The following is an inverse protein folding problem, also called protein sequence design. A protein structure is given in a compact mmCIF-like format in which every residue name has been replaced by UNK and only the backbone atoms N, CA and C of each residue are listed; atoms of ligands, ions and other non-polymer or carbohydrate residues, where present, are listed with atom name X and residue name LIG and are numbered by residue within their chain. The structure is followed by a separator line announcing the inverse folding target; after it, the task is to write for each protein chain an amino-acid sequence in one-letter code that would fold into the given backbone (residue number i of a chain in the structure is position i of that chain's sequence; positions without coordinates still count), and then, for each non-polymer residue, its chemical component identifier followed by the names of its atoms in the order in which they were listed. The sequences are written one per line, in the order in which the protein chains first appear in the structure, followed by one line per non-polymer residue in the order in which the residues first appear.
data_IF_952921662400
#
_entry.id   IF_952921662400
#
_cell.length_a   1.000
_cell.length_b   1.000
_cell.length_c   1.000
_cell.angle_alpha   90.00
_cell.angle_beta   90.00
_cell.angle_gamma   90.00
#
_symmetry.space_group_name_H-M   'P 1'
#
loop_
_entity.id
_entity.type
_entity.pdbx_description
1 polymer ?
#
# COMPACT_ATOMS: atom_id res chain seq x y z
N UNK A 1 -16.55 -5.80 -21.79
CA UNK A 1 -16.18 -4.85 -23.13
C UNK A 1 -15.50 -3.16 -21.90
N UNK A 2 -14.55 -3.76 -21.56
CA UNK A 2 -13.64 -2.85 -20.72
C UNK A 2 -12.62 -2.22 -20.97
N UNK A 3 -12.25 -3.10 -22.37
CA UNK A 3 -10.60 -3.14 -22.95
C UNK A 3 -10.15 -2.04 -23.88
N UNK A 4 -11.90 -1.49 -24.36
CA UNK A 4 -11.72 0.31 -25.76
C UNK A 4 -11.66 0.70 -25.16
N UNK A 5 -11.89 1.43 -24.08
CA UNK A 5 -11.63 2.99 -23.59
C UNK A 5 -10.58 3.47 -23.25
N UNK A 6 -9.39 2.31 -23.00
CA UNK A 6 -8.00 2.63 -22.28
C UNK A 6 -7.09 2.63 -23.48
N UNK A 7 -7.25 2.52 -24.70
CA UNK A 7 -6.66 2.55 -26.16
C UNK A 7 -6.37 4.16 -26.28
N UNK A 8 -8.03 4.42 -26.23
CA UNK A 8 -8.10 6.01 -27.18
C UNK A 8 -7.05 7.22 -26.28
N UNK A 9 -7.14 7.00 -25.25
CA UNK A 9 -6.45 7.97 -24.53
C UNK A 9 -4.20 7.60 -24.48
N UNK A 10 -4.65 6.60 -24.84
CA UNK A 10 -2.60 6.65 -25.42
C UNK A 10 -2.39 7.12 -26.89
N UNK A 11 -3.98 6.80 -27.49
CA UNK A 11 -3.36 7.51 -29.24
C UNK A 11 -3.74 8.97 -29.12
N UNK A 12 -4.32 9.54 -28.27
CA UNK A 12 -4.18 11.14 -28.42
C UNK A 12 -3.28 11.67 -27.68
N UNK A 13 -2.57 11.03 -26.40
CA UNK A 13 -1.25 11.88 -26.44
C UNK A 13 0.09 11.05 -27.21
N UNK A 14 -0.05 10.11 -28.00
CA UNK A 14 0.94 9.81 -28.74
C UNK A 14 1.08 10.51 -30.15
N UNK A 15 -0.13 10.77 -30.21
CA UNK A 15 -0.82 11.28 -31.70
C UNK A 15 -0.36 13.09 -31.78
N UNK A 16 -0.47 13.59 -30.23
CA UNK A 16 0.13 14.96 -30.41
C UNK A 16 1.44 15.54 -30.01
N UNK A 17 2.33 14.78 -29.76
CA UNK A 17 3.99 14.67 -30.05
C UNK A 17 3.93 14.68 -31.77
N UNK A 18 3.63 14.44 -32.25
CA UNK A 18 4.13 14.38 -33.78
C UNK A 18 4.06 15.92 -34.45
N UNK A 19 2.99 16.31 -33.98
CA UNK A 19 3.13 17.71 -34.65
C UNK A 19 3.21 18.97 -33.64
N UNK A 20 4.28 19.40 -34.12
CA UNK A 20 5.05 20.48 -32.83
C UNK A 20 4.02 21.40 -32.70
N UNK A 21 2.62 21.52 -32.14
CA UNK A 21 1.87 22.49 -31.83
C UNK A 21 2.04 22.36 -30.12
N UNK A 22 3.28 23.41 -29.67
CA UNK A 22 2.45 23.96 -28.48
C UNK A 22 1.52 24.45 -28.35
N UNK A 23 0.22 24.29 -27.63
CA UNK A 23 -1.04 24.61 -27.12
C UNK A 23 -0.81 24.91 -26.26
N UNK A 24 -1.36 26.79 -25.91
CA UNK A 24 -0.74 27.31 -25.05
C UNK A 24 -2.07 27.39 -23.71
N UNK A 25 -3.11 26.46 -24.02
CA UNK A 25 -3.77 26.48 -23.30
C UNK A 25 -4.23 25.93 -22.28
N UNK A 26 -2.90 24.59 -22.15
CA UNK A 26 -2.83 23.85 -20.50
C UNK A 26 -2.03 24.35 -19.74
N UNK A 27 -1.61 25.83 -19.56
CA UNK A 27 -0.82 26.24 -18.62
C UNK A 27 -1.49 27.10 -17.59
N UNK A 28 -2.93 27.24 -17.92
CA UNK A 28 -3.46 28.12 -17.33
C UNK A 28 -3.87 26.99 -16.02
N UNK A 29 -3.59 27.45 -14.95
CA UNK A 29 -4.11 27.10 -13.54
C UNK A 29 -5.61 26.71 -13.41
N UNK A 30 -6.44 27.51 -13.84
CA UNK A 30 -7.76 27.30 -13.57
C UNK A 30 -7.93 25.88 -14.10
N UNK A 31 -7.45 25.99 -15.50
CA UNK A 31 -8.36 24.60 -16.13
C UNK A 31 -7.79 23.26 -15.99
N UNK A 32 -6.74 23.47 -14.99
CA UNK A 32 -6.49 22.35 -14.41
C UNK A 32 -6.95 21.56 -13.00
N UNK A 33 -7.59 22.65 -12.36
CA UNK A 33 -8.63 22.76 -10.59
C UNK A 33 -10.15 22.06 -11.98
N UNK A 34 -10.21 22.80 -13.01
CA UNK A 34 -11.95 22.07 -13.62
C UNK A 34 -11.62 20.67 -14.24
N UNK A 35 -10.38 20.67 -14.76
CA UNK A 35 -9.81 18.33 -15.18
C UNK A 35 -9.55 17.92 -14.36
N UNK A 36 -9.68 18.48 -12.64
CA UNK A 36 -9.59 17.34 -11.43
C UNK A 36 -10.65 17.54 -10.93
N UNK A 37 -11.40 18.75 -11.00
CA UNK A 37 -12.53 18.23 -10.42
C UNK A 37 -13.87 17.69 -11.33
N UNK A 38 -13.75 17.58 -12.61
CA UNK A 38 -14.60 16.61 -13.58
C UNK A 38 -13.65 15.45 -13.21
N UNK A 39 -12.90 15.22 -13.13
CA UNK A 39 -11.77 13.41 -13.06
C UNK A 39 -12.56 13.32 -11.72
N UNK A 40 -12.65 13.69 -10.08
CA UNK A 40 -13.32 13.64 -9.09
C UNK A 40 -14.44 13.00 -9.73
N UNK A 41 -15.59 14.22 -9.83
CA UNK A 41 -17.17 13.75 -10.60
C UNK A 41 -17.07 12.52 -11.34
N UNK A 42 -16.22 12.42 -12.10
CA UNK A 42 -16.43 10.87 -12.80
C UNK A 42 -16.26 9.71 -11.58
N UNK A 43 -15.32 9.89 -10.93
CA UNK A 43 -15.03 8.73 -9.74
C UNK A 43 -16.27 8.74 -9.22
N UNK A 44 -16.32 9.80 -8.38
CA UNK A 44 -18.03 9.40 -7.09
C UNK A 44 -18.83 9.37 -7.60
N UNK A 45 -19.58 9.65 -9.18
CA UNK A 45 -20.47 8.75 -10.33
C UNK A 45 -20.49 7.47 -10.26
N UNK A 46 -19.16 7.23 -10.49
CA UNK A 46 -18.66 5.11 -10.37
C UNK A 46 -18.87 5.24 -9.45
N UNK A 47 -18.67 5.11 -8.29
CA UNK A 47 -18.72 4.63 -6.94
C UNK A 47 -20.49 4.53 -6.44
N UNK A 48 -21.18 5.77 -6.89
CA UNK A 48 -22.52 5.73 -6.53
C UNK A 48 -23.45 4.12 -7.07
N UNK A 49 -23.16 4.68 -8.33
CA UNK A 49 -23.50 3.26 -9.60
C UNK A 49 -23.30 2.05 -9.27
N UNK A 50 -21.73 2.02 -8.59
CA UNK A 50 -21.29 0.42 -8.92
C UNK A 50 -21.46 0.36 -7.48
N UNK A 51 -21.40 0.92 -6.02
CA UNK A 51 -21.08 0.34 -4.99
C UNK A 51 -22.32 0.74 -4.00
N UNK A 52 -23.62 0.27 -3.92
CA UNK A 52 -24.17 -0.10 -2.79
C UNK A 52 -24.14 -1.57 -2.38
N UNK A 53 -23.87 -1.69 -0.70
CA UNK A 53 -24.03 -2.74 -0.45
C UNK A 53 -25.36 -2.67 -0.57
N UNK A 54 -26.21 -4.56 -0.60
CA UNK A 54 -27.21 -4.87 -0.28
C UNK A 54 -27.36 -4.65 1.33
N UNK A 55 -27.89 -3.99 1.62
CA UNK A 55 -28.45 -4.04 3.21
C UNK A 55 -30.10 -3.56 2.87
N UNK A 56 -30.87 -4.29 3.45
CA UNK A 56 -32.67 -3.73 3.03
C UNK A 56 -33.35 -5.44 2.63
N UNK A 57 -33.84 -5.90 3.66
CA UNK A 57 -35.00 -7.13 3.52
C UNK A 57 -35.10 -7.46 5.29
N UNK A 58 -35.97 -6.67 5.74
CA UNK A 58 -37.39 -6.53 6.79
C UNK A 58 -38.22 -7.68 6.64
N UNK A 59 -39.12 -8.41 8.04
CA UNK A 59 -39.31 -9.63 7.73
C UNK A 59 -41.03 -9.67 6.89
N UNK A 60 -41.40 -11.26 6.52
CA UNK A 60 -42.77 -11.29 6.15
C UNK A 60 -42.77 -13.10 7.55
N UNK A 61 -44.17 -12.78 7.86
CA UNK A 61 -44.25 -13.95 8.57
C UNK A 61 -45.23 -15.11 8.26
N UNK A 62 -44.69 -16.38 8.53
CA UNK A 62 -45.72 -17.35 8.58
C UNK A 62 -45.85 -18.21 6.89
N UNK A 63 -45.84 -20.13 6.89
CA UNK A 63 -46.16 -20.31 7.64
C UNK A 63 -45.21 -21.61 7.95
N UNK A 64 -45.90 -22.03 9.20
CA UNK A 64 -45.50 -23.50 10.14
C UNK A 64 -45.30 -24.59 9.04
N UNK A 65 -44.50 -25.19 8.40
CA UNK A 65 -44.75 -26.87 8.02
C UNK A 65 -43.47 -27.59 8.55
N UNK A 66 -44.08 -28.71 9.02
CA UNK A 66 -43.37 -29.67 9.63
C UNK A 66 -41.82 -30.10 9.25
N UNK A 67 -40.96 -30.43 10.44
CA UNK A 67 -39.66 -30.94 10.57
C UNK A 67 -39.92 -32.64 10.19
N UNK A 68 -38.61 -32.61 9.64
CA UNK A 68 -38.61 -34.60 9.50
C UNK A 68 -37.26 -34.40 10.53
N UNK A 69 -37.15 -35.10 10.96
CA UNK A 69 -36.06 -35.58 11.78
C UNK A 69 -34.52 -35.83 11.64
N UNK A 70 -34.01 -35.26 12.57
CA UNK A 70 -32.44 -34.98 12.18
C UNK A 70 -31.71 -36.75 11.90
N UNK A 71 -30.59 -36.57 10.84
CA UNK A 71 -29.75 -37.92 11.07
C UNK A 71 -28.79 -37.66 11.80
N UNK A 72 -28.64 -38.83 12.91
CA UNK A 72 -27.67 -38.76 13.29
C UNK A 72 -26.25 -38.59 13.58
N UNK A 73 -25.48 -38.03 14.32
CA UNK A 73 -23.95 -37.70 13.96
C UNK A 73 -23.23 -38.73 14.15
N UNK A 74 -22.48 -38.55 13.15
CA UNK A 74 -21.45 -39.28 13.01
C UNK A 74 -20.21 -39.09 13.67
N UNK A 75 -20.04 -40.52 14.92
CA UNK A 75 -18.56 -39.84 15.45
C UNK A 75 -17.43 -40.32 14.49
N UNK A 76 -16.06 -39.26 14.77
CA UNK A 76 -14.99 -40.13 14.15
C UNK A 76 -14.21 -38.94 14.10
N UNK A 77 -13.42 -39.06 15.13
CA UNK A 77 -11.56 -38.70 15.38
C UNK A 77 -11.40 -37.51 15.31
N UNK A 78 -10.85 -37.41 16.30
CA UNK A 78 -10.06 -36.33 17.23
C UNK A 78 -9.14 -37.05 16.82
N UNK A 79 -7.94 -37.06 15.67
CA UNK A 79 -6.81 -36.68 15.13
C UNK A 79 -6.09 -35.47 15.61
N UNK A 80 -4.56 -36.08 16.46
CA UNK A 80 -4.30 -34.92 17.05
C UNK A 80 -3.80 -33.45 16.17
N UNK A 81 -4.11 -32.49 16.42
CA UNK A 81 -3.80 -31.08 15.52
C UNK A 81 -2.39 -31.17 15.31
N UNK A 82 -2.11 -31.77 14.15
CA UNK A 82 -0.32 -31.58 13.79
C UNK A 82 -0.39 -30.18 13.64
N UNK A 83 0.32 -29.66 14.81
CA UNK A 83 1.44 -27.95 14.42
C UNK A 83 1.42 -27.71 13.04
N UNK A 84 0.88 -26.47 12.43
CA UNK A 84 1.62 -26.24 10.99
C UNK A 84 2.72 -26.90 11.06
N UNK A 85 3.35 -27.45 9.88
CA UNK A 85 4.53 -27.72 9.21
C UNK A 85 5.11 -26.58 8.90
N UNK A 86 6.21 -25.39 8.97
CA UNK A 86 6.66 -24.76 8.72
C UNK A 86 7.41 -25.48 7.75
N UNK A 87 7.36 -25.29 6.45
CA UNK A 87 8.06 -25.84 5.60
C UNK A 87 9.72 -25.18 5.62
N UNK A 88 10.41 -25.80 5.23
CA UNK A 88 12.38 -25.24 5.81
C UNK A 88 12.29 -24.17 4.44
N UNK A 89 11.80 -23.73 3.24
CA UNK A 89 11.48 -22.66 2.80
C UNK A 89 11.21 -21.57 3.14
N UNK A 90 9.57 -21.65 3.93
CA UNK A 90 9.06 -20.09 4.64
C UNK A 90 10.22 -20.04 5.48
N UNK A 91 10.72 -21.12 6.55
CA UNK A 91 11.92 -20.44 7.30
C UNK A 91 13.04 -19.80 7.05
N UNK A 92 13.57 -20.19 5.75
CA UNK A 92 15.27 -19.57 4.79
C UNK A 92 14.66 -17.86 5.16
N UNK A 93 13.32 -18.11 3.98
CA UNK A 93 13.06 -16.66 3.60
C UNK A 93 12.73 -15.95 4.80
N UNK A 94 11.68 -16.50 6.33
CA UNK A 94 11.49 -15.66 6.94
C UNK A 94 12.62 -15.01 7.51
N UNK A 95 14.17 -15.84 7.91
CA UNK A 95 15.11 -15.67 8.32
C UNK A 95 16.17 -14.37 7.76
N UNK A 96 15.63 -14.43 6.55
CA UNK A 96 16.94 -14.06 5.43
C UNK A 96 15.81 -12.26 5.72
N UNK A 97 14.52 -12.38 5.55
CA UNK A 97 14.13 -10.99 6.00
C UNK A 97 13.80 -10.17 7.13
N UNK A 98 14.25 -11.15 8.25
CA UNK A 98 14.89 -10.60 9.18
C UNK A 98 15.70 -9.90 9.39
N UNK A 99 16.85 -10.47 8.88
CA UNK A 99 17.97 -10.16 9.02
C UNK A 99 17.95 -8.40 8.16
N UNK A 100 17.10 -8.65 7.08
CA UNK A 100 17.56 -6.74 6.18
C UNK A 100 16.41 -6.09 7.01
N UNK A 101 15.47 -6.55 7.63
CA UNK A 101 14.56 -5.94 8.66
C UNK A 101 15.72 -4.91 9.80
N UNK A 102 16.45 -5.84 10.62
CA UNK A 102 17.13 -6.02 12.16
C UNK A 102 18.34 -4.92 11.25
N UNK A 103 18.71 -4.97 10.37
CA UNK A 103 19.65 -4.85 9.69
C UNK A 103 19.26 -2.62 9.44
N UNK A 104 18.06 -2.65 8.54
CA UNK A 104 17.79 -1.15 8.97
C UNK A 104 17.19 -0.58 9.78
N UNK A 105 16.52 -1.59 10.70
CA UNK A 105 16.18 -1.14 12.47
C UNK A 105 17.29 -0.30 13.17
N UNK A 106 18.69 -1.33 12.65
CA UNK A 106 20.03 -0.42 13.86
C UNK A 106 20.52 0.43 12.81
N UNK A 107 20.78 0.84 11.85
CA UNK A 107 20.33 2.45 11.10
C UNK A 107 19.40 3.30 11.33
N UNK A 108 18.74 3.18 11.41
CA UNK A 108 17.19 3.39 12.05
C UNK A 108 17.47 4.56 14.14
N UNK A 109 17.86 3.66 14.35
CA UNK A 109 18.19 3.53 15.45
C UNK A 109 19.47 4.37 15.98
N UNK A 110 20.23 4.41 14.89
CA UNK A 110 21.51 5.28 15.11
C UNK A 110 21.28 6.74 14.14
N UNK A 111 20.30 7.29 14.13
CA UNK A 111 19.69 8.32 13.36
C UNK A 111 19.78 9.18 14.72
N UNK A 112 20.56 10.55 14.42
CA UNK A 112 20.62 10.98 15.60
C UNK A 112 18.98 11.97 15.83
N UNK A 113 18.61 12.54 16.56
CA UNK A 113 17.17 13.43 16.76
C UNK A 113 17.22 14.31 16.28
N UNK A 114 16.95 15.01 15.42
CA UNK A 114 17.26 16.28 14.82
C UNK A 114 16.53 17.67 15.75
N UNK A 115 17.31 18.90 16.11
CA UNK A 115 16.91 19.68 16.73
C UNK A 115 16.80 21.13 16.11
N UNK A 116 17.40 21.44 14.70
CA UNK A 116 17.42 22.30 13.70
C UNK A 116 16.53 22.07 12.29
N UNK A 117 16.38 22.75 11.67
CA UNK A 117 15.27 23.12 10.39
C UNK A 117 16.38 22.02 9.50
N UNK A 118 17.34 22.55 9.59
CA UNK A 118 18.45 21.71 8.61
C UNK A 118 18.99 20.17 9.15
N UNK A 119 18.95 20.14 10.29
CA UNK A 119 19.10 18.20 11.16
C UNK A 119 18.13 17.85 10.54
N UNK A 120 16.87 18.33 10.54
CA UNK A 120 15.71 17.62 10.60
C UNK A 120 15.83 17.02 8.77
N UNK A 121 15.64 18.18 7.63
CA UNK A 121 15.98 17.94 6.18
C UNK A 121 17.08 16.58 6.53
N UNK A 122 17.97 16.80 6.66
CA UNK A 122 18.55 15.82 6.72
C UNK A 122 18.49 13.91 7.51
N UNK A 123 17.75 14.57 8.58
CA UNK A 123 17.72 13.03 8.98
C UNK A 123 16.12 12.30 8.44
N UNK A 124 15.47 13.27 7.58
CA UNK A 124 13.96 12.32 7.06
C UNK A 124 15.05 12.09 5.67
N UNK A 125 15.53 12.67 5.07
CA UNK A 125 16.51 11.87 3.91
C UNK A 125 17.41 11.04 3.92
N UNK A 126 17.66 10.71 5.83
CA UNK A 126 18.72 9.25 6.03
C UNK A 126 17.78 8.68 6.17
N UNK A 127 16.69 8.63 6.93
CA UNK A 127 15.75 7.76 6.90
C UNK A 127 15.10 7.19 5.77
N UNK A 128 14.75 7.97 4.57
CA UNK A 128 14.56 8.17 3.51
C UNK A 128 15.34 6.53 2.66
N UNK A 129 16.85 6.84 2.74
CA UNK A 129 17.43 6.15 2.07
C UNK A 129 17.67 4.55 3.17
N UNK A 130 17.36 4.71 4.19
CA UNK A 130 17.19 3.56 4.70
C UNK A 130 16.07 2.37 4.25
N UNK A 131 14.94 3.25 4.40
CA UNK A 131 13.20 2.57 3.97
C UNK A 131 13.62 1.92 2.13
N UNK A 132 14.32 2.91 1.08
CA UNK A 132 14.22 2.55 0.18
C UNK A 132 15.56 1.33 -0.04
N UNK A 133 16.77 1.13 0.45
CA UNK A 133 17.43 0.18 0.75
C UNK A 133 17.03 -0.86 1.15
N UNK A 134 16.02 -1.09 2.53
CA UNK A 134 15.40 -1.93 3.04
C UNK A 134 13.91 -2.50 1.53
N UNK A 135 13.54 -1.76 1.23
CA UNK A 135 12.80 -2.34 -0.23
C UNK A 135 13.44 -3.15 -1.32
N UNK A 136 15.09 -2.83 -1.26
CA UNK A 136 15.43 -3.16 -2.73
C UNK A 136 15.86 -4.63 -2.19
N UNK A 137 16.81 -4.36 -0.60
CA UNK A 137 16.63 -5.83 -0.36
C UNK A 137 15.71 -7.02 -0.07
N UNK A 138 15.07 -6.43 0.20
CA UNK A 138 13.33 -7.36 0.22
C UNK A 138 12.91 -7.73 -1.04
N UNK A 139 12.87 -6.84 -1.84
CA UNK A 139 12.21 -7.32 -3.27
C UNK A 139 12.92 -8.43 -4.19
N UNK A 140 14.31 -8.86 -3.82
CA UNK A 140 15.38 -10.07 -3.93
C UNK A 140 14.43 -11.31 -3.48
N UNK A 141 13.77 -11.39 -2.35
CA UNK A 141 13.08 -12.15 -1.99
C UNK A 141 11.97 -12.68 -2.47
N UNK A 142 11.44 -11.68 -3.43
CA UNK A 142 9.20 -11.81 -3.88
C UNK A 142 9.16 -13.40 -4.24
N UNK A 143 10.08 -13.95 -5.10
CA UNK A 143 10.33 -15.33 -5.61
C UNK A 143 10.38 -16.37 -4.64
N UNK A 144 10.98 -15.94 -3.15
CA UNK A 144 10.97 -17.07 -2.47
C UNK A 144 10.08 -16.91 -0.86
N UNK A 145 8.90 -15.96 -1.66
CA UNK A 145 8.24 -15.75 -0.28
C UNK A 145 6.99 -16.72 -0.27
N UNK A 146 6.10 -16.96 0.78
CA UNK A 146 5.40 -18.07 0.95
C UNK A 146 3.82 -17.55 0.28
N UNK A 147 3.78 -15.80 -0.02
CA UNK A 147 3.06 -15.23 -0.51
C UNK A 147 3.40 -13.89 -1.18
N UNK A 148 3.83 -14.16 -2.67
CA UNK A 148 4.56 -13.21 -3.40
C UNK A 148 3.72 -11.77 -3.78
N UNK A 149 2.44 -12.06 -3.42
CA UNK A 149 1.34 -10.74 -3.47
C UNK A 149 1.90 -9.71 -2.25
N UNK A 150 1.60 -9.97 -1.50
CA UNK A 150 1.75 -9.52 -0.20
C UNK A 150 3.11 -9.04 0.09
N UNK A 151 4.44 -9.89 -0.01
CA UNK A 151 5.41 -9.36 -0.15
C UNK A 151 5.60 -8.31 -1.05
N UNK A 152 5.08 -8.22 -2.45
CA UNK A 152 5.43 -6.93 -3.50
C UNK A 152 4.22 -6.27 -2.30
N UNK A 153 3.48 -6.73 -2.11
CA UNK A 153 3.17 -5.07 -1.23
C UNK A 153 3.98 -4.86 -0.15
N UNK A 154 4.16 -5.56 0.31
CA UNK A 154 5.06 -5.38 1.56
C UNK A 154 6.00 -4.21 1.22
N UNK A 155 7.19 -4.51 0.56
CA UNK A 155 8.20 -3.74 -1.01
C UNK A 155 7.63 -2.47 -1.12
N UNK A 156 6.55 -2.54 -1.25
CA UNK A 156 5.96 -1.28 -2.48
C UNK A 156 5.73 -0.41 -1.22
N UNK A 157 4.70 -0.51 0.03
CA UNK A 157 4.52 0.09 0.75
C UNK A 157 5.88 0.86 1.83
N UNK A 158 6.93 -0.19 1.20
CA UNK A 158 7.85 0.61 1.90
C UNK A 158 8.74 1.78 1.16
N UNK A 159 8.94 1.15 -0.26
CA UNK A 159 8.69 2.38 -1.02
C UNK A 159 8.42 3.86 -0.82
N UNK A 160 7.12 3.23 -0.90
CA UNK A 160 6.23 4.72 -0.68
C UNK A 160 6.53 5.51 0.20
N UNK A 161 6.64 5.10 1.35
CA UNK A 161 7.21 5.62 3.05
C UNK A 161 8.40 6.30 2.57
N UNK A 162 9.29 5.42 1.87
CA UNK A 162 10.37 6.13 1.48
C UNK A 162 10.40 7.76 0.16
N UNK A 163 9.48 7.46 -0.60
CA UNK A 163 9.08 8.96 -1.17
C UNK A 163 8.11 9.79 -1.07
N UNK A 164 7.32 9.19 0.24
CA UNK A 164 7.22 10.64 0.73
C UNK A 164 8.38 11.11 1.94
N UNK A 165 8.84 10.71 2.87
CA UNK A 165 9.79 11.34 3.52
C UNK A 165 10.65 12.56 2.48
N UNK A 166 11.56 11.80 1.21
CA UNK A 166 11.92 12.51 0.44
C UNK A 166 11.44 13.53 -0.24
N UNK A 167 9.94 13.53 -0.44
CA UNK A 167 9.12 14.49 -0.84
C UNK A 167 9.53 15.87 0.27
N UNK A 168 9.02 15.43 1.70
CA UNK A 168 9.15 15.78 2.81
C UNK A 168 9.98 16.69 3.06
N UNK A 169 11.17 16.12 3.19
CA UNK A 169 12.42 16.63 3.22
C UNK A 169 12.93 17.67 2.55
N UNK A 170 12.51 17.23 0.83
CA UNK A 170 13.06 18.29 -0.32
C UNK A 170 11.60 19.52 0.14
N UNK A 171 10.33 19.10 0.22
CA UNK A 171 9.76 20.30 0.63
C UNK A 171 10.27 21.84 2.05
N UNK A 172 10.78 20.66 3.02
CA UNK A 172 11.46 21.91 4.57
C UNK A 172 12.33 22.75 3.40
N UNK A 173 13.34 22.00 2.72
CA UNK A 173 14.39 22.35 2.16
C UNK A 173 13.89 23.81 1.38
N UNK A 174 12.99 23.68 0.89
CA UNK A 174 12.37 24.90 -0.08
C UNK A 174 11.69 25.92 0.50
N UNK A 175 11.05 25.65 2.27
CA UNK A 175 10.20 26.39 2.80
C UNK A 175 8.99 25.76 3.01
N UNK A 176 8.77 25.31 2.43
CA UNK A 176 7.46 24.64 2.37
C UNK A 176 7.65 23.83 3.52
N UNK A 177 6.95 24.57 4.84
CA UNK A 177 6.43 23.63 5.89
C UNK A 177 5.22 22.77 6.21
N UNK A 178 4.41 23.38 4.92
CA UNK A 178 2.96 22.36 4.85
C UNK A 178 2.76 20.85 4.12
N UNK A 179 3.93 21.11 3.41
CA UNK A 179 4.32 20.02 2.45
C UNK A 179 5.29 18.72 2.99
N UNK A 180 5.71 19.82 4.10
CA UNK A 180 7.06 18.46 4.87
C UNK A 180 5.89 18.19 5.68
N UNK A 181 5.12 18.53 6.44
CA UNK A 181 3.68 17.61 7.43
C UNK A 181 3.09 17.09 6.40
N UNK A 182 2.35 17.53 5.61
CA UNK A 182 1.86 16.34 4.32
C UNK A 182 2.69 15.14 4.37
N UNK A 183 3.98 15.16 3.91
CA UNK A 183 4.86 14.27 3.58
C UNK A 183 5.08 13.06 4.55
N UNK A 184 5.31 13.31 5.70
CA UNK A 184 5.59 12.56 6.84
C UNK A 184 4.02 12.47 7.22
N UNK A 185 2.67 13.04 7.29
CA UNK A 185 1.49 11.94 7.21
C UNK A 185 1.38 10.86 6.30
N UNK A 186 1.76 11.00 5.50
CA UNK A 186 1.94 9.93 4.31
C UNK A 186 2.56 8.83 5.04
N UNK A 187 4.10 9.17 4.91
CA UNK A 187 4.83 7.91 5.35
C UNK A 187 4.31 7.63 6.39
N UNK A 188 3.95 8.17 7.43
CA UNK A 188 2.99 7.64 8.81
C UNK A 188 2.08 6.47 8.29
N UNK A 189 0.80 7.18 7.40
CA UNK A 189 -0.25 6.19 6.45
C UNK A 189 0.27 4.81 6.20
N UNK A 190 1.63 4.81 5.27
CA UNK A 190 2.23 4.17 4.37
C UNK A 190 3.01 3.09 5.82
N UNK A 191 3.69 3.56 6.60
CA UNK A 191 4.16 2.68 7.74
C UNK A 191 3.08 2.03 8.79
N UNK A 192 1.93 2.74 8.47
CA UNK A 192 1.14 1.80 9.05
C UNK A 192 0.59 0.42 8.48
N UNK A 193 0.46 0.55 7.27
CA UNK A 193 0.08 -0.01 6.12
C UNK A 193 1.04 -1.44 6.27
N UNK A 194 3.03 -1.04 5.77
CA UNK A 194 3.51 -2.06 5.74
C UNK A 194 3.70 -2.80 7.13
N UNK A 195 3.31 -2.36 8.12
CA UNK A 195 3.56 -2.85 9.73
C UNK A 195 2.18 -4.17 9.86
N UNK A 196 1.14 -3.19 8.97
CA UNK A 196 -0.32 -4.76 8.56
C UNK A 196 0.29 -5.81 7.85
N UNK A 197 1.06 -5.50 6.90
CA UNK A 197 1.46 -6.82 5.82
C UNK A 197 2.70 -7.04 6.73
N UNK A 198 3.25 -6.81 7.02
CA UNK A 198 4.66 -7.51 8.02
C UNK A 198 3.78 -8.37 9.39
N UNK A 199 3.06 -8.32 9.60
CA UNK A 199 2.18 -9.06 10.56
C UNK A 199 1.56 -10.20 9.65
N UNK A 200 1.06 -9.82 8.68
CA UNK A 200 0.58 -11.11 7.70
C UNK A 200 1.21 -12.24 7.01
N UNK A 201 2.15 -11.68 6.76
CA UNK A 201 3.71 -11.95 6.33
C UNK A 201 4.48 -13.18 7.51
N UNK A 202 4.00 -13.02 9.08
CA UNK A 202 4.78 -13.16 10.11
C UNK A 202 6.03 -12.65 10.40
N UNK A 203 6.43 -11.66 9.59
CA UNK A 203 7.79 -10.99 9.76
C UNK A 203 7.52 -9.97 10.70
N UNK A 204 7.76 -10.23 11.92
CA UNK A 204 7.60 -9.54 13.13
C UNK A 204 8.64 -8.43 13.64
N UNK A 205 9.54 -8.77 13.36
CA UNK A 205 10.94 -8.35 12.67
C UNK A 205 10.97 -7.00 11.39
N UNK A 206 9.98 -6.77 10.65
CA UNK A 206 9.81 -5.87 10.29
C UNK A 206 9.06 -4.92 10.84
N UNK A 207 8.79 -4.84 11.61
CA UNK A 207 7.64 -3.69 13.14
C UNK A 207 8.50 -2.71 12.85
N UNK A 208 8.52 -1.57 12.94
CA UNK A 208 9.04 -0.30 12.60
C UNK A 208 7.93 0.32 13.59
N UNK A 209 8.28 1.08 14.83
CA UNK A 209 7.41 1.51 16.22
C UNK A 209 7.75 3.33 16.08
#
# INVERSE_FOLDING_TARGET
MLLGAVSLVAAITNGLRFINVEVPALTSPALRWVLAIVGLALVVVGFVVFGRPVEGGTPLPGPTTSQPAPPSPRPESTGPVTAPETTPSAQAYARQAASYCAASASQINALVQPTTDDERINYTFDLAAVLEQLATNLDTLTRDAPDPGKHSQLVFRIGNTADSLNSAATALRTGDKIGYDQGWDNADQYRADFNRVAVQLALHSCQVK
#
